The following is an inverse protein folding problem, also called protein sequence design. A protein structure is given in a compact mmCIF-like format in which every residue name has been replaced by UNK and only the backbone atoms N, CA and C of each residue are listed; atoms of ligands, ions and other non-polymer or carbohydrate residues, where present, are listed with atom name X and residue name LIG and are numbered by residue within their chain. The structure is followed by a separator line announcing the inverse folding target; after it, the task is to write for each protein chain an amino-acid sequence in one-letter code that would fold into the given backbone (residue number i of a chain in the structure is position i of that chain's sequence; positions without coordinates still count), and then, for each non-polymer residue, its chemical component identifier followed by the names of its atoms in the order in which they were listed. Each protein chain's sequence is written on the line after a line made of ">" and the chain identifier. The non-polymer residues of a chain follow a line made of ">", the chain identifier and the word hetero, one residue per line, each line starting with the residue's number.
data_IF_213174714080
#
_entry.id   IF_213174714080
#
_cell.length_a   1.000
_cell.length_b   1.000
_cell.length_c   1.000
_cell.angle_alpha   90.00
_cell.angle_beta   90.00
_cell.angle_gamma   90.00
#
_symmetry.space_group_name_H-M   'P 1'
#
loop_
_entity.id
_entity.type
_entity.pdbx_description
1 polymer ?
#
# COMPACT_ATOMS: atom_id res chain seq x y z
N UNK A 1 19.98 -4.93 8.36
CA UNK A 1 19.38 -4.46 7.41
C UNK A 1 18.43 -3.51 7.53
N UNK A 2 18.24 -2.38 7.13
CA UNK A 2 17.76 -1.02 8.13
C UNK A 2 16.03 -0.25 7.98
N UNK A 3 15.88 -0.74 8.98
CA UNK A 3 14.16 -0.97 9.20
C UNK A 3 14.06 0.40 8.72
N UNK A 4 13.04 0.54 7.50
CA UNK A 4 12.73 1.53 6.85
C UNK A 4 11.55 2.45 8.12
N UNK A 5 11.27 3.08 8.74
CA UNK A 5 10.52 3.34 9.40
C UNK A 5 9.10 3.64 8.47
N UNK A 6 8.67 2.88 8.55
CA UNK A 6 6.86 3.23 8.29
C UNK A 6 6.66 4.41 8.82
N UNK A 7 5.76 5.77 8.30
CA UNK A 7 5.33 6.45 8.97
C UNK A 7 4.53 6.25 9.90
N UNK A 8 4.33 6.17 10.89
CA UNK A 8 3.34 5.64 12.29
C UNK A 8 2.48 6.30 12.36
N UNK A 9 1.78 7.37 11.60
CA UNK A 9 0.67 8.29 11.49
C UNK A 9 -0.69 7.43 10.69
N UNK A 10 -1.67 8.00 11.29
CA UNK A 10 -3.09 7.86 10.75
C UNK A 10 -2.82 9.16 9.68
N UNK A 11 -3.40 8.90 8.13
CA UNK A 11 -3.68 10.05 7.56
C UNK A 11 -4.23 11.08 8.14
N UNK A 12 -3.79 12.56 7.63
CA UNK A 12 -3.68 13.45 8.33
C UNK A 12 -4.63 14.62 7.48
N UNK A 13 -4.44 14.73 6.90
CA UNK A 13 -5.41 15.27 5.26
C UNK A 13 -6.56 15.01 4.81
N UNK A 14 -6.77 15.97 4.48
CA UNK A 14 -8.36 15.63 3.25
C UNK A 14 -7.93 15.88 2.01
N UNK A 15 -8.03 15.15 0.84
CA UNK A 15 -7.68 15.54 -0.81
C UNK A 15 -8.83 15.63 -1.59
N UNK A 16 -9.18 16.83 -2.17
CA UNK A 16 -9.98 16.94 -3.34
C UNK A 16 -9.66 16.16 -4.11
N UNK A 17 -10.36 15.30 -5.12
CA UNK A 17 -10.04 14.45 -5.95
C UNK A 17 -10.48 15.02 -6.66
N UNK A 18 -11.36 16.50 -7.21
CA UNK A 18 -11.00 17.21 -8.69
C UNK A 18 -10.00 17.76 -9.19
N UNK A 19 -9.26 18.46 -7.89
CA UNK A 19 -7.98 19.09 -7.85
C UNK A 19 -7.26 18.23 -8.00
N UNK A 20 -7.33 16.81 -7.80
CA UNK A 20 -5.90 16.07 -7.89
C UNK A 20 -5.90 14.45 -9.20
N UNK A 21 -6.84 14.64 -8.82
CA UNK A 21 -7.15 12.89 -10.36
C UNK A 21 -7.87 14.15 -11.56
N UNK A 22 -8.43 15.50 -11.49
CA UNK A 22 -8.89 15.87 -12.63
C UNK A 22 -10.81 15.19 -12.65
N UNK A 23 -11.37 14.61 -11.52
CA UNK A 23 -12.23 13.87 -11.68
C UNK A 23 -13.50 14.73 -10.86
N UNK A 24 -14.56 15.20 -11.47
CA UNK A 24 -15.79 15.85 -10.72
C UNK A 24 -16.21 14.43 -9.38
N UNK A 25 -16.31 14.70 -8.49
CA UNK A 25 -16.70 13.95 -6.97
C UNK A 25 -16.95 14.92 -5.85
N UNK A 26 -17.85 14.65 -5.40
CA UNK A 26 -17.97 14.94 -3.66
C UNK A 26 -17.29 14.21 -2.78
N UNK A 27 -16.72 13.20 -2.89
CA UNK A 27 -15.84 12.27 -1.97
C UNK A 27 -14.06 12.89 -1.57
N UNK A 28 -14.27 13.23 -0.72
CA UNK A 28 -12.84 13.41 0.14
C UNK A 28 -12.10 12.33 0.91
N UNK A 29 -10.84 12.67 -0.04
CA UNK A 29 -10.21 11.28 0.56
C UNK A 29 -9.08 11.56 1.74
N UNK A 30 -8.52 10.60 2.52
CA UNK A 30 -7.57 10.28 3.83
C UNK A 30 -6.36 10.28 2.64
N UNK A 31 -5.01 11.74 3.65
CA UNK A 31 -4.30 11.34 2.49
C UNK A 31 -3.01 11.85 3.53
N UNK A 32 -1.57 11.94 3.40
CA UNK A 32 -1.08 11.88 3.74
C UNK A 32 0.08 13.63 3.92
N UNK A 33 0.19 14.16 4.77
CA UNK A 33 1.10 15.71 4.38
C UNK A 33 2.56 15.29 4.09
N UNK A 34 3.18 14.42 4.52
CA UNK A 34 4.60 13.77 4.56
C UNK A 34 4.44 12.51 3.33
N UNK A 35 5.78 12.60 2.70
CA UNK A 35 5.98 11.19 1.98
C UNK A 35 7.23 10.83 2.80
N UNK A 36 7.32 9.66 2.18
CA UNK A 36 8.53 8.93 2.81
C UNK A 36 9.01 7.73 1.85
N UNK A 37 10.03 6.43 2.26
CA UNK A 37 10.43 5.95 0.96
C UNK A 37 9.90 4.49 0.66
N UNK A 38 8.31 4.25 1.43
CA UNK A 38 7.32 3.52 1.16
C UNK A 38 6.36 4.16 -0.12
N UNK A 39 6.34 5.91 -0.57
CA UNK A 39 5.41 6.28 -0.92
C UNK A 39 6.01 6.09 -2.51
N UNK A 40 5.27 5.56 -3.27
CA UNK A 40 5.64 5.08 -5.00
C UNK A 40 5.75 6.68 -5.66
N UNK A 41 6.98 6.50 -6.68
CA UNK A 41 7.19 8.12 -7.29
C UNK A 41 5.92 8.12 -8.34
N UNK A 42 5.99 9.40 -8.15
CA UNK A 42 4.91 10.32 -9.21
C UNK A 42 5.25 10.56 -9.98
N UNK A 43 4.70 9.74 -11.34
CA UNK A 43 4.28 10.03 -12.68
C UNK A 43 3.41 11.30 -13.55
N UNK A 44 3.78 12.33 -13.73
CA UNK A 44 3.01 13.53 -13.94
C UNK A 44 2.88 13.39 -15.38
N UNK A 45 2.80 12.16 -15.92
CA UNK A 45 2.28 11.93 -17.50
C UNK A 45 1.17 11.16 -17.50
N UNK A 46 0.89 10.58 -16.19
CA UNK A 46 0.02 9.23 -15.73
C UNK A 46 -1.41 10.09 -16.26
N UNK A 47 -2.17 8.76 -17.11
CA UNK A 47 -3.59 9.30 -17.48
C UNK A 47 -4.68 8.64 -16.57
N UNK A 48 -5.36 9.18 -15.67
CA UNK A 48 -6.23 8.34 -14.84
C UNK A 48 -7.37 8.09 -15.76
N UNK A 49 -7.57 6.48 -15.45
CA UNK A 49 -9.31 6.09 -15.91
C UNK A 49 -9.96 6.23 -14.86
N UNK A 50 -11.43 6.68 -15.13
CA UNK A 50 -12.30 7.56 -14.57
C UNK A 50 -12.80 6.77 -13.63
N UNK A 51 -13.42 5.71 -14.09
CA UNK A 51 -14.06 4.99 -13.08
C UNK A 51 -13.30 3.87 -12.43
N UNK A 52 -12.35 3.12 -12.12
CA UNK A 52 -11.07 2.61 -11.85
C UNK A 52 -10.92 3.54 -10.32
N UNK A 53 -10.23 4.60 -11.35
CA UNK A 53 -9.64 5.71 -10.34
C UNK A 53 -10.83 5.83 -8.86
N UNK A 54 -12.57 6.16 -9.60
CA UNK A 54 -13.50 6.24 -8.04
C UNK A 54 -13.23 5.39 -7.17
N UNK A 55 -13.34 3.87 -7.59
CA UNK A 55 -13.42 2.32 -7.17
C UNK A 55 -12.51 2.49 -6.25
N UNK A 56 -10.68 2.95 -6.76
CA UNK A 56 -9.63 3.25 -5.83
C UNK A 56 -9.93 4.21 -4.82
N UNK A 57 -10.57 5.47 -4.79
CA UNK A 57 -10.42 6.35 -4.22
C UNK A 57 -11.57 6.17 -2.71
N UNK A 58 -12.93 5.73 -3.57
CA UNK A 58 -13.55 5.01 -2.46
C UNK A 58 -13.30 4.06 -1.62
N UNK A 59 -12.15 2.95 -1.94
CA UNK A 59 -11.62 1.89 -1.35
C UNK A 59 -10.68 2.92 0.17
N UNK A 60 -9.95 4.05 -0.44
CA UNK A 60 -9.50 4.76 0.56
C UNK A 60 -10.38 5.14 2.06
N UNK A 61 -11.60 5.74 1.42
CA UNK A 61 -12.29 6.90 1.98
C UNK A 61 -13.23 6.40 3.11
N UNK A 62 -13.47 5.10 2.17
CA UNK A 62 -14.29 4.27 3.29
C UNK A 62 -14.20 2.72 3.82
N UNK A 63 -12.63 2.64 3.33
CA UNK A 63 -11.68 1.54 4.24
C UNK A 63 -12.45 0.36 3.71
N UNK A 64 -12.64 0.62 2.24
CA UNK A 64 -13.38 -0.80 1.56
C UNK A 64 -11.97 -1.34 0.82
N UNK A 65 -12.65 -2.68 0.39
CA UNK A 65 -11.60 -3.72 -0.06
C UNK A 65 -11.95 -3.81 -1.57
N UNK A 66 -11.15 -3.39 -2.45
CA UNK A 66 -11.12 -2.64 -4.22
C UNK A 66 -10.56 -4.09 -4.65
N UNK A 67 -11.16 -4.38 -5.59
CA UNK A 67 -10.60 -5.43 -6.68
C UNK A 67 -10.66 -5.33 -7.90
N UNK A 68 -9.53 -4.97 -8.67
CA UNK A 68 -9.30 -4.36 -9.81
C UNK A 68 -9.01 -5.70 -11.05
N UNK A 69 -9.97 -6.12 -11.35
CA UNK A 69 -10.09 -7.02 -12.76
C UNK A 69 -9.55 -5.83 -14.19
N UNK A 70 -9.25 -6.82 -15.26
CA UNK A 70 -8.77 -6.24 -16.62
C UNK A 70 -7.16 -7.35 -17.46
N UNK A 71 -7.73 -7.22 -18.22
CA UNK A 71 -6.70 -8.17 -19.34
C UNK A 71 -5.25 -7.64 -18.91
N UNK A 72 -4.14 -8.37 -18.75
CA UNK A 72 -2.61 -8.64 -18.32
C UNK A 72 -2.18 -7.77 -19.73
N UNK A 73 -0.96 -6.77 -18.79
CA UNK A 73 -0.22 -5.52 -19.41
C UNK A 73 -0.98 -4.23 -18.92
N UNK A 74 -2.31 -3.96 -18.71
CA UNK A 74 -3.29 -3.16 -18.56
C UNK A 74 -3.07 -1.81 -17.97
N UNK A 75 -1.74 -1.94 -17.04
CA UNK A 75 -1.15 -1.01 -16.24
C UNK A 75 -2.32 -1.01 -14.80
N UNK A 76 -2.43 -2.00 -14.60
CA UNK A 76 -3.91 -2.05 -13.10
C UNK A 76 -2.96 -1.81 -11.83
N UNK A 77 -1.63 -2.39 -11.74
CA UNK A 77 -0.84 -2.42 -10.72
C UNK A 77 -0.18 -0.64 -10.72
N UNK A 78 -0.02 -0.03 -11.63
CA UNK A 78 0.82 1.13 -11.85
C UNK A 78 -0.07 1.99 -11.32
N UNK A 79 -1.96 1.89 -11.51
CA UNK A 79 -2.83 2.98 -11.47
C UNK A 79 -2.58 2.59 -9.78
N UNK A 80 -2.87 1.69 -9.01
CA UNK A 80 -3.06 1.41 -7.40
C UNK A 80 -1.91 2.24 -7.06
N UNK A 81 -0.67 2.35 -7.67
CA UNK A 81 0.87 2.75 -7.36
C UNK A 81 0.39 4.54 -7.50
N UNK A 82 -0.06 4.75 -8.44
CA UNK A 82 -0.08 6.53 -8.96
C UNK A 82 -1.30 7.17 -8.02
N UNK A 83 -2.11 6.18 -7.38
CA UNK A 83 -3.43 6.60 -6.27
C UNK A 83 -2.55 7.01 -5.39
N UNK A 84 -1.55 6.25 -4.99
CA UNK A 84 -1.53 6.03 -4.00
C UNK A 84 -0.30 7.37 -3.95
N UNK A 85 0.45 7.54 -4.25
CA UNK A 85 1.85 8.31 -4.98
C UNK A 85 0.84 9.72 -4.97
N UNK A 86 -0.13 9.97 -5.76
CA UNK A 86 -0.83 11.03 -5.17
C UNK A 86 -1.65 11.67 -4.14
N UNK A 87 -2.09 10.71 -2.99
CA UNK A 87 -2.72 10.80 -1.87
C UNK A 87 -1.40 10.73 -0.60
N UNK A 88 0.06 10.49 -1.29
CA UNK A 88 1.35 10.09 -0.70
C UNK A 88 1.27 9.19 0.65
N UNK A 89 0.17 8.07 -0.03
CA UNK A 89 -0.08 6.74 0.93
C UNK A 89 1.37 5.59 0.41
N UNK A 90 1.60 5.42 1.91
CA UNK A 90 2.65 4.19 1.63
C UNK A 90 2.16 2.75 0.99
N UNK A 91 2.61 2.51 -0.25
CA UNK A 91 2.58 1.12 -0.93
C UNK A 91 3.67 0.05 -0.28
N UNK A 92 2.61 -1.51 -0.03
CA UNK A 92 3.18 -2.74 -0.33
C UNK A 92 2.66 -3.55 -0.84
N UNK A 93 3.80 -3.22 -2.29
CA UNK A 93 3.10 -4.72 -3.41
C UNK A 93 3.37 -6.80 -2.79
N UNK A 94 2.40 -7.46 -2.23
CA UNK A 94 2.75 -8.64 -2.06
C UNK A 94 2.10 -9.30 -3.66
N UNK A 95 3.19 -10.04 -3.87
CA UNK A 95 2.56 -10.74 -5.19
C UNK A 95 2.21 -12.45 -4.66
N UNK A 96 0.69 -12.97 -5.27
CA UNK A 96 0.40 -14.32 -4.51
C UNK A 96 0.63 -15.17 -5.52
N UNK A 97 1.44 -16.17 -5.74
CA UNK A 97 1.98 -16.71 -6.33
C UNK A 97 2.12 -18.15 -6.09
N UNK A 98 2.24 -19.19 -6.58
CA UNK A 98 2.18 -20.56 -5.95
C UNK A 98 3.32 -21.04 -5.04
N UNK A 99 4.22 -20.23 -4.88
CA UNK A 99 5.11 -20.41 -3.96
C UNK A 99 5.39 -19.50 -2.48
N UNK A 100 4.24 -18.32 -2.85
CA UNK A 100 3.84 -18.23 -0.99
C UNK A 100 3.31 -19.29 -0.34
N UNK A 101 3.71 -18.85 1.10
CA UNK A 101 3.07 -19.76 1.98
C UNK A 101 1.86 -19.51 3.19
N UNK A 102 1.35 -19.93 3.90
CA UNK A 102 0.90 -19.01 5.18
C UNK A 102 1.85 -18.40 5.99
N UNK A 103 3.50 -19.31 6.16
CA UNK A 103 4.30 -18.54 6.83
C UNK A 103 5.11 -17.44 6.38
N UNK A 104 4.86 -17.13 5.08
CA UNK A 104 5.55 -16.02 4.68
C UNK A 104 4.85 -14.95 5.01
N UNK A 105 3.48 -15.04 4.77
CA UNK A 105 1.95 -14.20 4.85
C UNK A 105 1.64 -14.01 6.71
N UNK A 106 2.13 -14.58 7.55
CA UNK A 106 1.75 -15.04 9.02
C UNK A 106 2.98 -14.40 9.73
N UNK A 107 3.77 -15.68 9.61
CA UNK A 107 5.14 -15.56 10.50
C UNK A 107 5.45 -17.43 10.81
N UNK A 108 6.21 -17.20 11.73
CA UNK A 108 6.85 -18.84 12.37
C UNK A 108 7.14 -18.90 13.36
N UNK A 109 7.76 -19.45 13.88
CA UNK A 109 8.69 -19.77 15.12
C UNK A 109 10.14 -20.31 14.37
N UNK A 110 11.02 -19.46 14.82
CA UNK A 110 12.37 -19.46 13.93
C UNK A 110 13.57 -19.80 15.36
N UNK A 111 14.42 -20.68 15.15
CA UNK A 111 15.31 -20.70 16.09
C UNK A 111 16.86 -19.55 15.84
N UNK A 112 16.82 -18.74 16.38
CA UNK A 112 18.01 -17.54 16.20
C UNK A 112 18.53 -17.67 16.95
N UNK A 113 20.12 -16.96 16.63
CA UNK A 113 21.14 -17.11 17.80
C UNK A 113 20.96 -15.81 18.11
N UNK A 114 20.84 -15.29 19.45
CA UNK A 114 21.47 -14.20 20.44
C UNK A 114 22.44 -14.49 21.21
N UNK A 115 22.93 -13.47 21.45
CA UNK A 115 24.02 -13.66 22.49
C UNK A 115 25.12 -15.12 22.36
N UNK A 116 25.25 -15.73 21.06
CA UNK A 116 25.53 -17.21 21.16
C UNK A 116 24.92 -18.28 21.60
N UNK A 117 23.65 -18.05 22.38
CA UNK A 117 22.88 -18.73 22.59
C UNK A 117 21.69 -18.82 21.63
N UNK A 118 20.91 -20.45 21.09
CA UNK A 118 20.36 -20.19 20.90
C UNK A 118 18.62 -20.08 21.36
N UNK A 119 17.98 -19.80 20.77
CA UNK A 119 16.75 -19.24 21.10
C UNK A 119 15.71 -19.19 20.15
N UNK A 120 14.49 -19.53 20.50
CA UNK A 120 13.09 -19.79 19.91
C UNK A 120 12.42 -18.15 19.44
N UNK A 121 12.11 -17.39 18.87
CA UNK A 121 11.90 -16.67 18.48
C UNK A 121 10.40 -16.35 17.08
N UNK A 122 9.39 -15.87 17.74
CA UNK A 122 8.60 -15.49 16.10
C UNK A 122 8.52 -14.31 15.28
N UNK A 123 9.59 -15.33 14.13
CA UNK A 123 9.38 -13.98 13.09
C UNK A 123 8.16 -13.58 12.29
N UNK A 124 7.75 -12.36 12.77
CA UNK A 124 6.27 -12.04 12.03
C UNK A 124 6.66 -11.93 10.22
N UNK A 125 5.50 -12.48 9.56
CA UNK A 125 5.54 -12.30 8.06
C UNK A 125 4.94 -11.03 7.95
N UNK A 126 4.69 -10.81 6.37
CA UNK A 126 4.54 -9.43 5.75
C UNK A 126 3.45 -8.96 6.26
N UNK A 127 2.33 -9.81 6.18
CA UNK A 127 1.05 -8.98 7.03
C UNK A 127 1.05 -8.49 8.29
N UNK A 128 1.65 -9.09 9.17
CA UNK A 128 1.73 -8.32 10.73
C UNK A 128 2.51 -7.29 10.28
N UNK A 129 3.40 -7.41 9.48
CA UNK A 129 4.48 -6.28 9.29
C UNK A 129 3.45 -4.84 8.46
N UNK A 130 2.87 -5.54 7.84
CA UNK A 130 2.07 -3.97 6.87
C UNK A 130 0.58 -4.00 7.80
N UNK A 131 0.65 -4.02 8.56
CA UNK A 131 -0.18 -3.45 10.06
C UNK A 131 0.38 -2.77 10.86
N UNK A 132 1.60 -2.88 11.34
CA UNK A 132 2.20 -1.86 11.78
C UNK A 132 2.51 -0.28 11.11
#
# INVERSE_FOLDING_TARGET
>A
MTTAKISEGLPDIKINVQQIFGIESDIEVPGFSETNDHVPEVDNSYIFDHDTTLAILAGFAYNRRVMIQGYHGTGKSTHIEQVAARLNWPCVRINLDSHISRIDLVGKDAIVLRDGVQVTEFQEGILPWALQ
#
